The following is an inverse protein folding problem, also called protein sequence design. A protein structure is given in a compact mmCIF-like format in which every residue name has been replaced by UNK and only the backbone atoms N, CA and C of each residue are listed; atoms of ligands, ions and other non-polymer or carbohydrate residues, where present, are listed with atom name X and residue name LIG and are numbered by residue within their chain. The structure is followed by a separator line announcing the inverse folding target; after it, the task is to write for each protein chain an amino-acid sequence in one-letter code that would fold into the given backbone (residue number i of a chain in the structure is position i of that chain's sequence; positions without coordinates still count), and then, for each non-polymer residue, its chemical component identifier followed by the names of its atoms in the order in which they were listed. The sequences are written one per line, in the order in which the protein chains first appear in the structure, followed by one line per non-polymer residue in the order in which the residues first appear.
data_IF_659256075749
#
_entry.id   IF_659256075749
#
_cell.length_a   1.000
_cell.length_b   1.000
_cell.length_c   1.000
_cell.angle_alpha   90.00
_cell.angle_beta   90.00
_cell.angle_gamma   90.00
#
_symmetry.space_group_name_H-M   'P 1'
#
loop_
_entity.id
_entity.type
_entity.pdbx_description
1 polymer ?
#
# COMPACT_ATOMS: atom_id res chain seq x y z
N UNK A 1 -35.06 -7.33 16.13
CA UNK A 1 -34.21 -6.02 15.94
C UNK A 1 -33.97 -6.22 14.55
N UNK A 2 -34.27 -5.28 14.21
CA UNK A 2 -34.65 -4.86 12.29
C UNK A 2 -32.72 -4.53 12.29
N UNK A 3 -32.03 -4.82 11.43
CA UNK A 3 -30.64 -4.58 11.23
C UNK A 3 -31.41 -3.65 9.90
N UNK A 4 -31.14 -2.50 10.04
CA UNK A 4 -31.29 -1.74 9.02
C UNK A 4 -29.67 -1.58 8.28
N UNK A 5 -30.62 -1.54 6.70
CA UNK A 5 -29.65 -1.64 5.88
C UNK A 5 -28.25 -1.05 5.45
N UNK A 6 -26.91 -1.58 5.58
CA UNK A 6 -25.87 -0.66 4.87
C UNK A 6 -25.58 -1.87 3.88
N UNK A 7 -26.17 -1.22 2.71
CA UNK A 7 -25.44 -1.62 1.04
C UNK A 7 -23.92 -0.74 0.72
N UNK A 8 -23.43 -0.89 1.69
CA UNK A 8 -22.20 -0.10 2.39
C UNK A 8 -21.16 -1.43 1.45
N UNK A 9 -20.68 -1.38 0.57
CA UNK A 9 -19.47 -2.38 0.25
C UNK A 9 -18.58 -2.26 1.51
N UNK A 10 -18.38 -2.89 2.03
CA UNK A 10 -16.62 -3.44 3.00
C UNK A 10 -15.68 -2.36 2.60
N UNK A 11 -15.42 -1.00 2.63
CA UNK A 11 -14.53 -0.21 2.24
C UNK A 11 -13.50 -0.77 2.78
N UNK A 12 -13.06 -1.07 3.59
CA UNK A 12 -11.86 -2.33 4.39
C UNK A 12 -11.54 -3.31 3.61
N UNK A 13 -12.31 -3.63 2.62
CA UNK A 13 -12.18 -5.59 2.30
C UNK A 13 -11.96 -5.11 0.60
N UNK A 14 -11.97 -3.49 0.39
CA UNK A 14 -12.03 -3.16 -1.00
C UNK A 14 -10.29 -3.65 -1.30
N UNK A 15 -10.31 -4.40 -2.62
CA UNK A 15 -9.12 -3.88 -3.02
C UNK A 15 -8.89 -2.93 -3.87
N UNK A 16 -7.41 -2.48 -4.32
CA UNK A 16 -7.18 -1.28 -4.97
C UNK A 16 -6.09 -0.96 -5.87
N UNK A 17 -5.91 -0.31 -6.77
CA UNK A 17 -3.96 -0.13 -7.74
C UNK A 17 -3.97 1.32 -7.45
N UNK A 18 -3.08 1.71 -6.91
CA UNK A 18 -2.26 2.65 -6.53
C UNK A 18 -0.68 2.78 -7.17
N UNK A 19 -0.58 4.41 -7.16
CA UNK A 19 0.84 4.83 -7.30
C UNK A 19 1.38 4.94 -6.18
N UNK A 20 2.29 4.33 -5.77
CA UNK A 20 2.90 5.27 -4.58
C UNK A 20 3.83 5.96 -4.32
N UNK A 21 3.90 7.23 -3.41
CA UNK A 21 4.40 8.67 -3.32
C UNK A 21 5.64 8.31 -2.22
N UNK A 22 6.27 9.49 -2.88
CA UNK A 22 7.74 9.79 -2.31
C UNK A 22 9.09 8.50 -2.27
N UNK A 23 8.87 7.65 -3.69
CA UNK A 23 9.35 6.46 -3.93
C UNK A 23 11.04 6.39 -3.70
N UNK A 24 11.69 7.97 -4.27
CA UNK A 24 12.78 8.09 -4.22
C UNK A 24 13.72 8.28 -2.79
N UNK A 25 12.79 8.53 -1.71
CA UNK A 25 13.02 8.85 -0.33
C UNK A 25 13.00 8.29 0.72
N UNK A 26 12.33 6.68 0.28
CA UNK A 26 12.33 5.66 1.05
C UNK A 26 13.53 4.10 1.38
N UNK A 27 13.53 3.58 1.90
CA UNK A 27 14.68 3.21 2.23
C UNK A 27 15.36 1.79 1.17
N UNK A 28 13.74 1.42 0.85
CA UNK A 28 14.28 0.44 -0.16
C UNK A 28 15.37 0.78 -1.41
N UNK A 29 14.52 2.38 -1.97
CA UNK A 29 15.27 2.98 -2.97
C UNK A 29 16.62 3.61 -2.83
N UNK A 30 16.74 3.65 -1.63
CA UNK A 30 17.84 4.63 -0.74
C UNK A 30 19.20 3.38 -0.87
N UNK A 31 18.64 2.00 -0.54
CA UNK A 31 19.57 1.15 0.01
C UNK A 31 19.89 0.48 -1.82
N UNK A 32 19.43 0.15 -2.81
CA UNK A 32 19.63 -0.30 -3.51
C UNK A 32 19.76 0.62 -4.88
N UNK A 33 18.89 2.22 -4.95
CA UNK A 33 19.51 2.81 -5.71
C UNK A 33 18.43 2.18 -6.91
N UNK A 34 17.20 1.75 -6.67
CA UNK A 34 15.92 1.25 -7.86
C UNK A 34 15.07 0.87 -7.19
N UNK A 35 14.11 0.40 -8.00
CA UNK A 35 12.70 0.24 -7.40
C UNK A 35 12.39 -1.54 -8.00
N UNK A 36 11.83 -2.16 -7.05
CA UNK A 36 11.30 -3.34 -7.10
C UNK A 36 10.65 -4.10 -8.30
N UNK A 37 11.66 -5.51 -8.40
CA UNK A 37 10.22 -5.74 -10.33
C UNK A 37 8.46 -5.93 -9.31
N UNK A 38 8.33 -6.03 -10.57
CA UNK A 38 6.60 -6.43 -10.91
C UNK A 38 6.80 -7.83 -10.35
N UNK A 39 5.91 -7.94 -9.52
CA UNK A 39 5.40 -9.60 -8.47
C UNK A 39 6.58 -9.50 -6.98
N UNK A 40 6.90 -8.12 -6.97
CA UNK A 40 6.88 -8.54 -5.51
C UNK A 40 5.98 -7.91 -4.21
N UNK A 41 6.08 -9.12 -2.99
CA UNK A 41 5.02 -9.00 -2.40
C UNK A 41 5.49 -7.95 -1.46
N UNK A 42 4.15 -7.41 -0.49
CA UNK A 42 4.34 -6.17 -0.06
C UNK A 42 3.33 -6.46 0.98
N UNK A 43 3.36 -5.26 2.42
CA UNK A 43 2.48 -5.15 3.27
C UNK A 43 2.68 -3.49 3.31
N UNK A 44 1.35 -3.53 4.03
CA UNK A 44 0.98 -2.07 4.24
C UNK A 44 1.06 -1.40 5.48
N UNK A 45 1.93 -0.97 5.85
CA UNK A 45 2.03 -0.71 7.82
C UNK A 45 1.58 0.80 8.03
N UNK A 46 1.44 1.24 9.26
CA UNK A 46 1.00 2.57 9.34
C UNK A 46 2.02 2.83 10.57
N UNK A 47 2.75 3.38 10.32
CA UNK A 47 3.89 4.54 11.51
C UNK A 47 3.50 5.51 11.97
N UNK A 48 3.64 7.02 10.48
CA UNK A 48 3.86 8.30 10.88
C UNK A 48 2.17 8.43 9.79
N UNK A 49 2.07 7.48 8.57
CA UNK A 49 1.93 7.60 7.34
C UNK A 49 1.65 6.05 7.41
N UNK A 50 0.69 5.75 6.14
CA UNK A 50 0.50 4.57 5.85
C UNK A 50 1.43 4.30 4.81
N UNK A 51 2.47 3.45 4.80
CA UNK A 51 3.79 3.05 4.79
C UNK A 51 3.59 1.79 3.29
N UNK A 52 3.99 1.60 2.61
CA UNK A 52 4.03 -0.12 1.18
C UNK A 52 5.47 -0.34 1.88
N UNK A 53 6.00 -1.22 2.60
CA UNK A 53 7.04 -2.14 2.83
C UNK A 53 6.92 -3.49 1.88
N UNK A 54 8.24 -3.98 1.78
CA UNK A 54 8.52 -5.42 1.64
C UNK A 54 8.59 -6.14 2.59
N UNK A 55 8.29 -7.63 2.49
CA UNK A 55 8.76 -8.53 3.34
C UNK A 55 9.57 -8.31 4.12
N UNK A 56 10.56 -7.56 3.92
CA UNK A 56 11.79 -7.46 5.20
C UNK A 56 12.17 -6.48 5.55
N UNK A 57 11.08 -5.66 5.65
CA UNK A 57 10.88 -4.30 6.24
C UNK A 57 11.14 -3.14 5.47
N UNK A 58 11.60 -3.53 4.13
CA UNK A 58 11.72 -1.83 3.39
C UNK A 58 10.74 -1.68 3.08
N UNK A 59 10.94 0.15 3.04
CA UNK A 59 9.64 0.82 2.42
C UNK A 59 9.75 1.02 1.49
N UNK A 60 9.03 0.83 0.14
CA UNK A 60 8.80 1.34 -1.20
C UNK A 60 8.65 2.83 -1.40
N UNK A 61 7.64 3.19 -0.42
CA UNK A 61 6.70 4.36 -0.53
C UNK A 61 5.83 4.71 0.38
N UNK A 62 4.96 5.61 0.24
CA UNK A 62 3.75 6.11 0.74
C UNK A 62 2.45 5.89 0.17
N UNK A 63 1.27 5.73 0.84
CA UNK A 63 -0.13 5.65 0.03
C UNK A 63 -0.78 6.83 -0.11
N UNK A 64 -1.21 7.37 -1.19
CA UNK A 64 -1.74 8.66 -1.07
C UNK A 64 -2.81 9.08 0.32
N UNK A 65 -2.83 10.20 0.13
CA UNK A 65 -3.77 10.59 1.49
C UNK A 65 -5.26 9.74 1.15
N UNK A 66 -5.40 10.00 0.01
CA UNK A 66 -6.99 9.17 -0.60
C UNK A 66 -7.71 8.08 0.43
N UNK A 67 -6.37 6.85 1.01
CA UNK A 67 -6.23 6.43 1.25
C UNK A 67 -5.91 6.11 2.84
N UNK A 68 -6.03 6.81 3.47
CA UNK A 68 -6.16 6.88 4.96
C UNK A 68 -7.02 6.61 5.83
N UNK A 69 -8.22 6.48 5.20
CA UNK A 69 -9.40 5.50 5.89
C UNK A 69 -8.77 4.43 5.94
N UNK A 70 -7.70 3.83 5.62
CA UNK A 70 -7.04 2.45 6.39
C UNK A 70 -6.62 2.19 7.28
N UNK A 71 -6.34 3.08 8.31
CA UNK A 71 -6.28 3.71 8.75
C UNK A 71 -7.32 2.75 10.50
N UNK A 72 -8.25 3.42 10.15
CA UNK A 72 -8.64 2.64 11.44
C UNK A 72 -9.67 1.43 10.89
N UNK A 73 -9.54 1.11 9.33
CA UNK A 73 -9.58 -0.63 9.45
C UNK A 73 -8.55 -1.31 10.20
N UNK A 74 -7.07 -0.89 10.32
CA UNK A 74 -6.24 -1.62 10.37
C UNK A 74 -6.59 -1.29 12.00
N UNK A 75 -6.79 -0.51 12.85
CA UNK A 75 -7.34 -0.65 14.26
C UNK A 75 -8.30 -1.44 14.74
N UNK A 76 -9.45 -1.77 13.37
CA UNK A 76 -10.37 -2.92 13.68
C UNK A 76 -9.69 -4.48 13.40
N UNK A 77 -8.25 -4.45 13.07
CA UNK A 77 -8.21 -5.82 12.69
C UNK A 77 -7.71 -6.40 11.69
N UNK A 78 -7.93 -5.07 10.55
CA UNK A 78 -7.54 -5.42 8.61
C UNK A 78 -6.04 -5.22 8.48
N UNK A 79 -5.96 -6.59 8.01
CA UNK A 79 -4.52 -6.27 7.48
C UNK A 79 -4.55 -6.57 6.24
N UNK A 80 -3.23 -5.17 5.66
CA UNK A 80 -3.09 -5.60 3.74
C UNK A 80 -2.06 -5.71 3.57
N UNK A 81 -2.31 -6.40 2.18
CA UNK A 81 -0.86 -7.18 1.42
C UNK A 81 -1.10 -6.74 0.05
N UNK A 82 -0.30 -6.71 -1.12
CA UNK A 82 -0.46 -6.98 -1.90
C UNK A 82 0.76 -7.04 -3.08
N UNK A 83 0.66 -6.76 -4.15
CA UNK A 83 2.12 -6.66 -4.98
C UNK A 83 2.42 -5.68 -5.81
N UNK A 84 3.43 -5.84 -6.30
CA UNK A 84 3.91 -4.57 -7.19
C UNK A 84 3.18 -5.03 -8.63
N UNK A 85 2.91 -4.19 -9.17
CA UNK A 85 2.11 -4.44 -10.62
C UNK A 85 2.82 -4.16 -11.45
N UNK A 86 3.49 -2.77 -11.36
CA UNK A 86 4.49 -2.16 -12.44
C UNK A 86 5.63 -1.25 -11.51
N UNK A 87 6.51 -0.82 -12.23
CA UNK A 87 7.55 -0.68 -11.18
C UNK A 87 8.53 0.22 -12.79
N UNK A 88 8.88 1.78 -12.69
CA UNK A 88 9.79 1.73 -13.83
C UNK A 88 10.43 2.79 -12.96
N UNK A 89 12.36 2.56 -13.11
CA UNK A 89 13.06 3.77 -12.84
C UNK A 89 13.26 4.83 -13.55
N UNK A 90 12.96 4.92 -14.83
CA UNK A 90 13.09 6.22 -15.77
C UNK A 90 12.38 6.22 -16.36
N UNK A 91 11.77 7.84 -16.46
CA UNK A 91 12.65 9.30 -16.25
C UNK A 91 12.62 9.70 -14.69
N UNK A 92 11.67 8.80 -14.16
CA UNK A 92 11.63 9.06 -12.69
C UNK A 92 10.98 8.30 -12.05
N UNK A 93 11.68 7.34 -10.70
CA UNK A 93 11.29 6.45 -9.89
C UNK A 93 9.62 6.31 -9.54
N UNK A 94 8.80 5.23 -10.11
CA UNK A 94 7.56 5.14 -9.31
C UNK A 94 7.52 3.59 -9.96
N UNK A 95 6.68 3.30 -8.24
CA UNK A 95 5.90 2.08 -8.06
C UNK A 95 4.35 2.19 -8.22
N UNK A 96 3.34 1.28 -9.12
CA UNK A 96 2.21 0.88 -9.01
C UNK A 96 2.05 -0.55 -8.17
N UNK A 97 1.41 -0.65 -7.22
CA UNK A 97 0.88 -2.00 -6.36
C UNK A 97 -0.58 -1.59 -6.37
N UNK A 98 -0.72 -3.33 -6.29
CA UNK A 98 -2.09 -3.71 -6.42
C UNK A 98 -2.44 -4.25 -4.74
N UNK A 99 -3.32 -3.78 -3.74
CA UNK A 99 -3.41 -4.01 -2.33
C UNK A 99 -5.01 -3.94 -1.65
N UNK A 100 -4.96 -5.47 -1.49
CA UNK A 100 -6.34 -6.09 -0.77
C UNK A 100 -5.97 -6.35 0.96
N UNK A 101 -6.97 -6.08 0.91
CA UNK A 101 -7.40 -7.30 3.04
C UNK A 101 -7.02 -8.57 2.30
N UNK A 102 -6.65 -8.80 3.54
CA UNK A 102 -6.32 -10.16 4.10
C UNK A 102 -7.22 -10.62 5.05
#
# INVERSE_FOLDING_TARGET
MANGGTSGEDRCAKAFNTQLEEVTRCSYFKNNGSVPPAGTELTVEFSQRLTVQTLQGEVLGYLPTKYNFLKPCMDDGYNYEGVVTSSTNTPVASITVDIAAQ
#
